data_IF_040473725056
#
_entry.id   IF_040473725056
#
_cell.length_a   1.000
_cell.length_b   1.000
_cell.length_c   1.000
_cell.angle_alpha   90.00
_cell.angle_beta   90.00
_cell.angle_gamma   90.00
#
_symmetry.space_group_name_H-M   'P 1'
#
loop_
_entity.id
_entity.type
_entity.pdbx_description
1 polymer ?
#
# COMPACT_ATOMS: atom_id res chain seq x y z
N UNK A 1 -4.16 -19.14 7.91
CA UNK A 1 -4.34 -18.81 6.02
C UNK A 1 -3.67 -18.91 5.37
N UNK A 2 -4.52 -20.33 4.53
CA UNK A 2 -2.87 -20.86 3.69
C UNK A 2 -2.92 -19.74 2.74
N UNK A 3 -1.74 -19.09 2.88
CA UNK A 3 -1.35 -18.24 1.88
C UNK A 3 -1.22 -19.19 0.46
N UNK A 4 -1.77 -18.41 -0.80
CA UNK A 4 -1.03 -19.62 -2.03
C UNK A 4 -0.47 -18.39 -2.91
N UNK A 5 0.97 -18.68 -2.84
CA UNK A 5 2.05 -17.38 -3.56
C UNK A 5 1.49 -17.59 -5.30
N UNK A 6 1.37 -18.63 -5.48
CA UNK A 6 1.23 -19.17 -6.65
C UNK A 6 -0.11 -18.21 -7.57
N UNK A 7 -0.98 -17.75 -6.63
CA UNK A 7 -1.89 -16.74 -7.22
C UNK A 7 -1.35 -15.33 -7.42
N UNK A 8 -0.23 -15.09 -6.25
CA UNK A 8 0.42 -13.50 -6.90
C UNK A 8 1.43 -13.57 -8.09
N UNK A 9 1.98 -14.85 -8.46
CA UNK A 9 2.75 -15.10 -9.58
C UNK A 9 2.16 -15.11 -10.61
N UNK A 10 1.03 -15.94 -10.92
CA UNK A 10 0.80 -16.30 -11.97
C UNK A 10 -0.48 -14.90 -12.38
N UNK A 11 -1.12 -14.50 -11.32
CA UNK A 11 -2.32 -12.98 -11.71
C UNK A 11 -1.33 -11.95 -11.60
N UNK A 12 -0.08 -11.52 -11.26
CA UNK A 12 0.50 -10.37 -10.74
C UNK A 12 -0.45 -10.00 -9.40
N UNK A 13 -0.98 -10.18 -8.62
CA UNK A 13 -1.71 -9.87 -7.34
C UNK A 13 -2.34 -11.08 -6.40
N UNK A 14 -2.94 -10.78 -4.90
CA UNK A 14 -3.57 -11.56 -4.55
C UNK A 14 -4.71 -10.84 -3.36
N UNK A 15 -5.43 -11.38 -3.24
CA UNK A 15 -6.06 -10.45 -2.31
C UNK A 15 -6.26 -11.03 -0.55
N UNK A 16 -5.81 -10.86 0.77
CA UNK A 16 -5.77 -10.99 1.90
C UNK A 16 -6.69 -10.25 2.42
N UNK A 17 -7.72 -11.34 3.22
CA UNK A 17 -8.89 -10.46 3.99
C UNK A 17 -8.71 -10.69 5.38
N UNK A 18 -9.16 -9.51 6.27
CA UNK A 18 -9.09 -10.15 7.86
C UNK A 18 -8.13 -10.00 8.59
N UNK A 19 -6.98 -9.36 7.59
CA UNK A 19 -5.44 -8.94 7.51
C UNK A 19 -5.33 -8.29 9.17
N UNK A 20 -6.11 -6.98 9.24
CA UNK A 20 -6.02 -6.36 10.53
C UNK A 20 -7.59 -6.70 11.30
N UNK A 21 -7.71 -6.39 12.55
CA UNK A 21 -9.02 -6.75 13.48
C UNK A 21 -9.74 -5.25 13.13
N UNK A 22 -11.12 -5.31 13.46
CA UNK A 22 -12.17 -3.91 13.60
C UNK A 22 -11.35 -2.78 14.58
N UNK A 23 -10.84 -3.24 15.43
CA UNK A 23 -9.87 -2.47 16.59
C UNK A 23 -8.80 -1.68 15.93
N UNK A 24 -7.78 -2.50 15.16
CA UNK A 24 -6.77 -2.01 14.75
C UNK A 24 -6.95 -1.28 13.59
N UNK A 25 -7.96 -1.37 12.51
CA UNK A 25 -8.15 -0.56 11.25
C UNK A 25 -8.70 1.08 11.77
N UNK A 26 -9.84 0.60 13.20
CA UNK A 26 -10.25 2.00 13.72
C UNK A 26 -9.38 3.00 14.30
N UNK A 27 -8.38 2.00 15.40
CA UNK A 27 -6.83 2.97 15.69
C UNK A 27 -6.41 3.47 14.27
N UNK A 28 -5.80 2.92 13.30
CA UNK A 28 -4.98 3.35 12.22
C UNK A 28 -6.49 4.70 11.64
N UNK A 29 -7.58 4.50 11.60
CA UNK A 29 -7.99 5.79 10.96
C UNK A 29 -8.27 6.94 11.98
N UNK A 30 -8.24 6.45 13.41
CA UNK A 30 -7.97 7.47 13.70
C UNK A 30 -6.79 8.24 13.98
N UNK A 31 -5.61 7.55 13.73
CA UNK A 31 -4.15 8.20 13.53
C UNK A 31 -4.21 9.15 12.27
N UNK A 32 -4.40 8.52 11.30
CA UNK A 32 -4.45 9.18 10.14
C UNK A 32 -5.47 10.10 10.04
N UNK A 33 -6.54 10.15 10.47
CA UNK A 33 -7.93 11.46 10.74
C UNK A 33 -7.16 12.61 11.52
N UNK A 34 -6.22 12.37 12.71
CA UNK A 34 -4.97 13.11 13.26
C UNK A 34 -4.63 13.78 12.81
N UNK A 35 -3.90 12.90 11.67
CA UNK A 35 -2.73 13.53 10.98
C UNK A 35 -3.48 15.14 9.87
N UNK A 36 -4.17 14.44 9.22
CA UNK A 36 -4.91 15.17 8.14
C UNK A 36 -5.42 15.89 8.79
N UNK A 37 -6.15 16.64 9.72
CA UNK A 37 -6.66 17.50 10.72
C UNK A 37 -5.52 18.81 10.94
N UNK A 38 -4.36 18.41 10.66
CA UNK A 38 -3.29 19.13 11.47
C UNK A 38 -2.60 19.31 10.38
N UNK A 39 -3.10 19.19 8.68
CA UNK A 39 -2.14 19.88 7.54
C UNK A 39 -2.40 21.26 7.38
N UNK A 40 -1.22 21.95 7.09
CA UNK A 40 -1.73 23.51 7.11
C UNK A 40 -1.75 24.05 5.95
N UNK A 41 -2.97 24.83 5.94
CA UNK A 41 -2.93 25.60 4.55
C UNK A 41 -2.11 25.30 3.85
N UNK A 42 -2.46 25.10 2.56
CA UNK A 42 -1.60 24.48 0.87
C UNK A 42 -1.05 23.19 1.18
N UNK A 43 -1.11 22.77 2.55
CA UNK A 43 -0.27 21.18 2.10
C UNK A 43 -1.65 19.91 1.56
N UNK A 44 -0.98 19.62 0.66
CA UNK A 44 -1.84 18.13 -0.28
C UNK A 44 -1.65 16.79 0.77
N UNK A 45 -2.83 16.75 0.86
CA UNK A 45 -2.78 15.56 1.79
C UNK A 45 -2.89 14.07 0.73
N UNK A 46 -3.29 14.43 -0.70
CA UNK A 46 -2.98 13.54 -1.65
C UNK A 46 -2.06 12.30 -1.67
N UNK A 47 -0.65 12.95 -1.20
CA UNK A 47 0.74 12.49 -1.20
C UNK A 47 1.42 12.64 0.35
N UNK A 48 0.88 11.92 0.81
CA UNK A 48 2.13 11.66 2.44
C UNK A 48 2.90 11.07 2.45
N UNK A 49 4.14 11.02 1.67
CA UNK A 49 5.30 9.63 1.64
C UNK A 49 5.57 9.65 3.28
N UNK A 50 6.38 8.79 3.21
CA UNK A 50 7.19 8.14 4.15
C UNK A 50 6.72 8.27 5.29
N UNK A 51 5.29 8.01 5.68
CA UNK A 51 4.60 8.42 7.17
C UNK A 51 5.41 7.06 8.04
N UNK A 52 6.11 6.19 7.55
CA UNK A 52 6.98 5.29 8.44
C UNK A 52 8.38 5.84 9.02
N UNK A 53 9.02 7.04 8.56
CA UNK A 53 10.11 7.66 8.88
C UNK A 53 9.57 9.17 9.47
N UNK A 54 9.17 9.87 8.26
CA UNK A 54 9.32 11.27 8.27
C UNK A 54 7.89 11.74 9.46
N UNK A 55 6.83 11.07 9.47
CA UNK A 55 5.64 11.97 10.46
C UNK A 55 6.29 11.71 12.14
N UNK A 56 5.04 12.11 12.48
CA UNK A 56 5.23 12.35 14.15
C UNK A 56 4.55 10.89 14.47
N UNK A 57 3.74 9.98 13.75
CA UNK A 57 3.68 8.58 14.55
C UNK A 57 4.58 7.96 13.80
N UNK A 58 5.51 8.02 13.19
CA UNK A 58 6.57 6.99 12.38
C UNK A 58 6.61 5.61 12.99
N UNK A 59 6.88 5.37 14.23
CA UNK A 59 6.69 4.39 14.64
C UNK A 59 5.58 3.52 14.64
N UNK A 60 4.39 4.05 15.18
CA UNK A 60 3.06 3.58 14.71
C UNK A 60 3.07 2.88 13.38
N UNK A 61 3.46 3.69 12.43
CA UNK A 61 3.28 3.24 10.48
C UNK A 61 4.21 2.18 10.73
N UNK A 62 5.40 2.04 11.38
CA UNK A 62 7.02 1.43 10.74
C UNK A 62 6.18 -0.43 11.75
N UNK A 63 5.29 0.11 12.88
CA UNK A 63 4.64 -0.92 13.53
C UNK A 63 3.49 -1.83 12.68
N UNK A 64 2.97 -1.11 11.63
CA UNK A 64 1.76 -1.74 10.99
C UNK A 64 2.34 -1.93 9.65
N UNK A 65 3.58 -1.91 9.28
CA UNK A 65 4.42 -2.44 8.13
C UNK A 65 4.84 -3.27 8.76
N UNK A 66 5.03 -3.78 10.12
CA UNK A 66 5.90 -4.80 10.51
C UNK A 66 4.37 -5.71 11.17
N UNK A 67 3.14 -5.76 10.75
CA UNK A 67 2.64 -6.27 11.74
C UNK A 67 2.54 -7.43 10.93
N UNK A 68 2.43 -8.71 11.65
CA UNK A 68 2.78 -9.92 11.58
C UNK A 68 2.31 -10.66 10.34
N UNK A 69 0.98 -10.93 10.30
CA UNK A 69 0.11 -10.88 8.82
C UNK A 69 0.27 -10.35 7.77
N UNK A 70 0.80 -9.52 7.58
CA UNK A 70 1.24 -8.46 6.79
C UNK A 70 2.81 -9.01 6.00
N UNK A 71 3.38 -9.17 7.32
CA UNK A 71 4.83 -9.69 7.14
C UNK A 71 5.00 -11.42 6.52
N UNK A 72 3.70 -12.06 7.37
CA UNK A 72 3.57 -13.38 6.47
C UNK A 72 3.35 -13.30 5.05
N UNK A 73 1.99 -12.35 4.73
CA UNK A 73 1.74 -12.33 3.13
C UNK A 73 2.55 -11.93 2.46
N UNK A 74 3.83 -11.27 2.52
CA UNK A 74 4.60 -10.42 2.00
C UNK A 74 5.98 -11.70 2.02
N UNK A 75 6.66 -12.64 2.88
CA UNK A 75 7.30 -13.20 3.17
C UNK A 75 7.15 -14.56 1.94
N UNK A 76 5.37 -15.00 2.29
CA UNK A 76 5.01 -16.02 1.24
C UNK A 76 5.39 -15.60 -0.29
N UNK A 77 5.90 -14.52 -0.62
CA UNK A 77 5.77 -14.27 -2.19
C UNK A 77 7.54 -13.72 -2.41
N UNK A 78 7.69 -13.26 -1.79
CA UNK A 78 9.40 -12.43 -1.35
C UNK A 78 10.50 -13.69 -0.86
N UNK A 79 9.90 -14.38 -0.17
CA UNK A 79 10.78 -14.37 1.38
C UNK A 79 11.16 -14.18 2.24
N UNK A 80 11.98 -14.53 3.27
CA UNK A 80 12.33 -14.01 4.53
C UNK A 80 13.17 -12.54 4.71
N UNK A 81 13.86 -12.21 3.47
CA UNK A 81 14.89 -11.08 3.39
C UNK A 81 14.33 -9.66 3.00
N UNK A 82 13.41 -9.28 3.66
CA UNK A 82 13.00 -8.20 3.42
C UNK A 82 13.06 -6.62 3.68
N UNK A 83 13.11 -5.62 3.02
CA UNK A 83 13.32 -4.64 3.31
C UNK A 83 12.41 -3.70 2.91
N UNK A 84 11.32 -2.90 3.69
CA UNK A 84 11.01 -1.72 3.66
C UNK A 84 11.24 -0.73 3.02
N UNK A 85 10.92 -0.35 1.84
CA UNK A 85 12.09 0.72 0.34
C UNK A 85 11.14 1.86 0.75
N UNK A 86 9.71 1.89 0.97
CA UNK A 86 8.36 3.36 0.83
C UNK A 86 7.46 2.81 1.23
N UNK A 87 7.00 3.51 1.78
CA UNK A 87 5.37 3.86 1.99
C UNK A 87 4.92 5.13 2.00
N UNK A 88 3.81 5.52 1.70
CA UNK A 88 2.86 6.75 1.51
C UNK A 88 1.78 6.35 1.50
N UNK A 89 0.78 7.42 2.26
CA UNK A 89 -0.97 7.29 1.73
C UNK A 89 -1.30 7.93 0.67
N UNK A 90 -2.87 7.36 -0.07
CA UNK A 90 -2.96 8.27 -1.00
C UNK A 90 -4.41 8.17 -0.80
N UNK A 91 -4.46 9.36 -0.54
CA UNK A 91 -6.16 10.22 -0.08
C UNK A 91 -6.81 10.93 -0.95
N UNK A 92 -8.46 10.48 -1.04
CA UNK A 92 -8.69 10.93 -2.04
C UNK A 92 -9.78 12.14 -1.69
N UNK A 93 -10.02 13.36 -2.03
CA UNK A 93 -10.82 14.11 -1.29
C UNK A 93 -12.16 14.17 -2.27
N UNK A 94 -13.40 14.30 -1.95
CA UNK A 94 -14.54 14.38 -2.65
C UNK A 94 -14.70 15.42 -4.08
N UNK A 95 -13.48 16.52 -3.65
CA UNK A 95 -13.63 17.45 -4.68
C UNK A 95 -12.08 17.30 -5.61
N UNK A 96 -11.52 16.14 -5.10
CA UNK A 96 -10.04 15.70 -5.80
C UNK A 96 -10.52 15.37 -7.49
N UNK A 97 -10.74 15.93 -8.88
CA UNK A 97 -10.54 14.89 -9.60
C UNK A 97 -8.89 14.09 -9.77
N UNK A 98 -8.45 13.58 -8.68
CA UNK A 98 -7.17 13.17 -9.11
C UNK A 98 -7.34 11.86 -9.46
N UNK A 99 -6.83 11.18 -10.67
CA UNK A 99 -6.74 9.81 -11.15
C UNK A 99 -5.29 9.18 -11.19
N UNK A 100 -5.17 7.82 -10.91
CA UNK A 100 -3.71 7.53 -10.67
C UNK A 100 -3.64 6.68 -12.54
N UNK A 101 -3.15 6.88 -12.95
CA UNK A 101 -3.18 6.29 -14.70
C UNK A 101 -2.32 4.99 -14.02
N UNK A 102 -2.63 3.91 -15.29
CA UNK A 102 -2.03 2.60 -15.52
C UNK A 102 -0.62 2.63 -15.14
N UNK A 103 -0.13 1.82 -14.27
CA UNK A 103 1.21 1.89 -14.18
C UNK A 103 1.52 0.65 -13.58
N UNK A 104 3.06 0.32 -13.88
CA UNK A 104 3.38 -0.61 -12.83
C UNK A 104 4.58 -0.26 -11.43
N UNK A 105 4.38 -0.05 -10.36
CA UNK A 105 5.38 -0.24 -9.70
C UNK A 105 6.57 0.12 -9.58
N UNK A 106 7.01 -0.97 -10.44
CA UNK A 106 8.52 -1.08 -10.66
C UNK A 106 9.34 -0.49 -11.45
N UNK A 107 8.46 0.19 -12.71
CA UNK A 107 9.04 0.82 -13.23
C UNK A 107 9.89 2.10 -12.49
N UNK A 108 9.17 2.47 -11.45
CA UNK A 108 9.59 3.37 -10.48
C UNK A 108 11.31 3.44 -10.02
N UNK A 109 12.02 2.16 -9.94
CA UNK A 109 12.42 1.28 -8.85
C UNK A 109 13.53 0.99 -10.08
N UNK A 110 12.99 0.69 -11.24
CA UNK A 110 13.98 0.24 -12.29
C UNK A 110 15.67 0.35 -12.46
N UNK A 111 16.05 1.58 -12.62
CA UNK A 111 17.30 2.15 -12.67
C UNK A 111 18.49 1.19 -11.70
N UNK A 112 18.64 0.21 -11.63
CA UNK A 112 19.54 -0.53 -10.92
C UNK A 112 19.94 -0.38 -9.39
N UNK A 113 18.78 0.21 -8.58
CA UNK A 113 18.90 -0.22 -7.34
C UNK A 113 18.41 -1.22 -6.70
N UNK A 114 16.90 -2.24 -7.12
CA UNK A 114 16.27 -3.13 -6.82
C UNK A 114 15.84 -3.63 -7.81
N UNK A 115 16.11 -5.54 -7.95
CA UNK A 115 15.73 -6.36 -8.34
C UNK A 115 14.14 -6.74 -8.92
N UNK A 116 14.10 -7.89 -9.75
CA UNK A 116 12.86 -8.00 -10.03
C UNK A 116 11.52 -8.27 -9.28
N UNK A 117 12.42 -8.80 -7.93
CA UNK A 117 11.91 -9.09 -6.45
C UNK A 117 11.37 -7.54 -6.04
N UNK A 118 9.94 -6.92 -6.10
CA UNK A 118 9.06 -5.95 -5.62
C UNK A 118 7.70 -6.36 -5.67
N UNK A 119 7.21 -6.00 -4.33
CA UNK A 119 5.60 -6.21 -3.71
C UNK A 119 5.20 -4.78 -3.18
N UNK A 120 4.10 -4.44 -3.68
CA UNK A 120 3.51 -3.51 -3.14
C UNK A 120 2.39 -3.90 -2.34
N UNK A 121 2.17 -3.55 -0.75
CA UNK A 121 0.82 -3.86 -0.20
C UNK A 121 0.11 -2.62 -0.26
N UNK A 122 -0.99 -2.81 -0.82
CA UNK A 122 -2.27 -1.73 -1.13
C UNK A 122 -3.35 -2.10 0.31
N UNK A 123 -3.52 -1.17 1.27
CA UNK A 123 -4.52 -1.53 2.17
C UNK A 123 -5.25 -0.05 2.51
N UNK A 124 -6.85 -0.34 2.08
CA UNK A 124 -7.46 0.77 2.61
C UNK A 124 -7.92 1.08 3.71
N UNK A 125 -7.83 2.06 4.06
CA UNK A 125 -8.54 2.62 6.10
C UNK A 125 -9.76 2.91 5.83
N UNK A 126 -10.47 2.93 4.75
CA UNK A 126 -12.03 2.87 4.72
C UNK A 126 -12.68 1.96 3.59
N UNK A 127 -13.86 2.05 3.69
CA UNK A 127 -14.52 1.26 2.25
C UNK A 127 -14.59 1.47 1.09
N UNK A 128 -13.77 0.80 0.30
CA UNK A 128 -13.44 1.74 -0.63
C UNK A 128 -14.55 0.58 -2.11
N UNK A 129 -15.00 0.73 -3.05
CA UNK A 129 -15.84 1.00 -4.18
C UNK A 129 -15.33 1.33 -5.29
N UNK A 130 -15.75 1.36 -6.28
CA UNK A 130 -15.57 1.63 -7.80
C UNK A 130 -15.89 3.25 -7.96
N UNK A 131 -16.86 3.81 -6.92
CA UNK A 131 -17.02 5.43 -6.80
C UNK A 131 -16.87 6.34 -6.28
N UNK A 132 -15.75 6.04 -5.10
CA UNK A 132 -14.72 6.16 -4.25
C UNK A 132 -13.06 5.95 -4.55
N UNK A 133 -12.84 5.43 -5.57
CA UNK A 133 -10.97 5.10 -5.77
C UNK A 133 -10.34 3.90 -5.26
N UNK A 134 -11.23 2.75 -5.54
CA UNK A 134 -10.62 1.61 -4.85
C UNK A 134 -9.89 1.54 -6.43
N UNK A 135 -8.63 0.29 -6.19
CA UNK A 135 -7.55 -0.50 -6.66
C UNK A 135 -7.96 -0.67 -7.65
N UNK A 136 -7.64 -0.79 -9.31
CA UNK A 136 -7.92 -1.58 -10.20
C UNK A 136 -7.15 -2.22 -10.58
N UNK A 137 -6.84 -3.90 -11.48
CA UNK A 137 -5.51 -4.24 -11.46
C UNK A 137 -6.16 -5.02 -12.94
N UNK A 138 -5.23 -5.06 -13.67
CA UNK A 138 -5.36 -6.06 -14.90
C UNK A 138 -4.54 -7.24 -15.01
N UNK A 139 -5.37 -8.44 -14.58
CA UNK A 139 -4.48 -9.77 -14.32
C UNK A 139 -4.22 -9.81 -15.48
N UNK A 140 -2.72 -10.63 -14.84
CA UNK A 140 -1.84 -11.25 -15.40
C UNK A 140 -0.34 -10.18 -16.07
N UNK A 141 -0.87 -8.74 -15.87
CA UNK A 141 -0.30 -7.72 -16.51
C UNK A 141 1.54 -7.57 -15.72
N UNK A 142 1.69 -8.72 -14.77
CA UNK A 142 2.88 -8.93 -14.74
C UNK A 142 3.90 -9.34 -15.52
N UNK A 143 3.67 -10.22 -16.39
CA UNK A 143 3.90 -11.11 -17.57
C UNK A 143 4.21 -9.94 -18.48
N UNK A 144 3.85 -8.88 -18.70
CA UNK A 144 4.34 -8.10 -19.70
C UNK A 144 4.85 -6.80 -18.99
N UNK A 145 5.77 -5.97 -19.65
CA UNK A 145 5.86 -4.78 -19.54
C UNK A 145 5.58 -3.95 -20.67
N UNK A 146 4.53 -3.06 -19.88
CA UNK A 146 3.90 -2.16 -20.08
C UNK A 146 4.72 -0.52 -20.12
N UNK A 147 5.11 -0.20 -21.35
CA UNK A 147 6.50 0.41 -21.46
C UNK A 147 5.00 2.16 -21.75
#
# INVERSE_FOLDING_TARGET
MNLDPSQYLNEGYCVFRNVLSSSEMKKNQNILNGMLRRLQPGEKPQFMFEPHVGSRHWKFWLELARHPKILDSVESVLGPNLILILSHFIIKGTEDKMTVGWHQDQRYWTKGVIGDDLCTVWMPFVKVNQNNGCMKIIPKSNQSYVR
#
